data_IF_918983761921
#
_entry.id   IF_918983761921
#
_cell.length_a   1.000
_cell.length_b   1.000
_cell.length_c   1.000
_cell.angle_alpha   90.00
_cell.angle_beta   90.00
_cell.angle_gamma   90.00
#
_symmetry.space_group_name_H-M   'P 1'
#
loop_
_entity.id
_entity.type
_entity.pdbx_description
1 polymer ?
#
# COMPACT_ATOMS: atom_id res chain seq x y z
N UNK A 1 7.67 -16.04 13.12
CA UNK A 1 6.68 -15.14 12.45
C UNK A 1 5.33 -15.51 13.78
N UNK A 2 4.70 -15.03 14.45
CA UNK A 2 3.47 -15.15 15.43
C UNK A 2 2.84 -15.56 14.24
N UNK A 3 1.13 -16.15 14.65
CA UNK A 3 0.36 -16.07 13.85
C UNK A 3 -0.99 -15.26 14.43
N UNK A 4 -1.62 -14.90 13.45
CA UNK A 4 -2.88 -14.28 13.83
C UNK A 4 -2.33 -13.19 14.89
N UNK A 5 -1.18 -12.25 14.07
CA UNK A 5 -0.98 -10.61 14.61
C UNK A 5 -1.51 -9.56 13.59
N UNK A 6 -2.14 -8.41 14.18
CA UNK A 6 -1.64 -6.94 13.33
C UNK A 6 -0.72 -6.32 14.07
N UNK A 7 0.25 -6.01 12.81
CA UNK A 7 0.89 -5.21 13.36
C UNK A 7 0.99 -3.40 12.66
N UNK A 8 0.64 -2.71 13.29
CA UNK A 8 1.00 -1.20 13.51
C UNK A 8 2.20 -0.94 12.79
N UNK A 9 2.88 0.21 11.35
CA UNK A 9 4.28 0.49 11.27
C UNK A 9 3.89 0.26 9.56
N UNK A 10 5.20 0.88 9.20
CA UNK A 10 5.81 1.26 8.00
C UNK A 10 5.54 -0.39 7.13
N UNK A 11 4.51 -0.82 6.75
CA UNK A 11 4.59 -2.13 5.67
C UNK A 11 5.86 -2.63 5.34
N UNK A 12 6.73 -1.70 4.42
CA UNK A 12 8.09 -2.22 4.04
C UNK A 12 9.17 -2.37 4.60
N UNK A 13 9.48 -1.52 5.85
CA UNK A 13 10.04 -1.86 7.08
C UNK A 13 9.56 -3.02 8.01
N UNK A 14 8.09 -3.35 8.03
CA UNK A 14 7.62 -4.67 8.55
C UNK A 14 7.67 -5.82 7.92
N UNK A 15 7.58 -5.91 6.61
CA UNK A 15 8.42 -6.99 5.77
C UNK A 15 9.61 -7.30 5.63
N UNK A 16 10.54 -6.28 5.87
CA UNK A 16 11.79 -6.50 5.97
C UNK A 16 12.34 -7.58 6.98
N UNK A 17 11.57 -7.60 7.92
CA UNK A 17 11.73 -8.72 9.10
C UNK A 17 11.37 -9.92 8.59
N UNK A 18 10.41 -9.94 7.69
CA UNK A 18 10.44 -11.78 7.30
C UNK A 18 11.35 -12.15 6.61
N UNK A 19 11.48 -13.13 6.67
CA UNK A 19 11.91 -14.48 6.05
C UNK A 19 11.66 -14.71 4.77
N UNK A 20 12.57 -14.78 3.33
CA UNK A 20 12.71 -15.29 2.25
C UNK A 20 11.72 -16.22 2.27
N UNK A 21 10.63 -16.24 1.36
CA UNK A 21 10.03 -17.49 1.16
C UNK A 21 9.14 -18.11 2.42
N UNK A 22 8.82 -17.01 2.93
CA UNK A 22 7.80 -17.17 4.02
C UNK A 22 6.48 -17.56 3.80
N UNK A 23 5.73 -16.49 3.52
CA UNK A 23 4.84 -15.85 3.01
C UNK A 23 4.00 -17.13 1.43
N UNK A 24 2.54 -17.42 2.21
CA UNK A 24 1.72 -18.07 1.14
C UNK A 24 0.93 -17.46 0.30
N UNK A 25 0.23 -16.58 0.89
CA UNK A 25 -0.42 -15.01 -0.06
C UNK A 25 -0.21 -14.06 0.77
N UNK A 26 -0.58 -12.86 -0.30
CA UNK A 26 0.01 -11.76 0.03
C UNK A 26 -1.43 -11.22 -0.21
N UNK A 27 -2.47 -10.25 0.60
CA UNK A 27 -3.39 -9.19 0.18
C UNK A 27 -2.89 -7.84 0.36
N UNK A 28 -2.91 -7.25 -0.60
CA UNK A 28 -2.37 -5.88 -0.34
C UNK A 28 -3.49 -4.72 -0.43
N UNK A 29 -3.24 -3.46 0.08
CA UNK A 29 -4.34 -2.33 -0.48
C UNK A 29 -3.37 -1.19 -0.35
N UNK A 30 -2.59 -1.16 -1.18
CA UNK A 30 -1.48 0.27 -1.06
C UNK A 30 -2.14 1.62 -1.06
N UNK A 31 -1.59 2.53 -1.11
CA UNK A 31 -1.84 4.07 -1.30
C UNK A 31 -2.20 4.17 -2.43
N UNK A 32 -3.37 4.89 -3.24
CA UNK A 32 -3.57 4.68 -4.45
C UNK A 32 -2.76 6.05 -5.17
N UNK A 33 -2.26 7.08 -4.40
CA UNK A 33 -1.97 8.20 -5.00
C UNK A 33 -3.10 8.99 -5.72
N UNK A 34 -3.79 9.63 -4.53
CA UNK A 34 -5.11 10.02 -5.49
C UNK A 34 -4.44 11.68 -5.44
N UNK A 35 -4.41 12.26 -6.43
CA UNK A 35 -4.19 13.73 -6.61
C UNK A 35 -5.16 14.64 -6.91
N UNK A 36 -5.88 14.51 -5.60
CA UNK A 36 -7.43 15.27 -6.38
C UNK A 36 -6.81 16.76 -6.01
N UNK A 37 -7.18 17.79 -7.23
CA UNK A 37 -6.77 18.93 -6.88
C UNK A 37 -8.26 20.14 -6.65
N UNK A 38 -9.19 19.20 -6.14
CA UNK A 38 -10.63 19.76 -5.99
C UNK A 38 -11.07 19.42 -4.55
N UNK A 39 -11.49 20.18 -3.92
CA UNK A 39 -12.21 19.69 -2.97
C UNK A 39 -13.85 18.92 -3.24
N UNK A 40 -13.80 17.80 -2.79
CA UNK A 40 -14.95 17.35 -2.71
C UNK A 40 -16.01 17.33 -1.71
N UNK A 41 -17.29 17.46 -2.14
CA UNK A 41 -18.34 17.88 -1.12
C UNK A 41 -19.38 16.19 -1.23
N UNK A 42 -20.03 16.43 0.25
CA UNK A 42 -20.84 15.14 0.63
C UNK A 42 -22.14 15.38 0.16
N UNK A 43 -23.03 14.50 -0.16
CA UNK A 43 -24.38 14.90 -0.38
C UNK A 43 -25.19 16.10 0.92
N UNK A 44 -24.90 16.16 1.67
CA UNK A 44 -25.39 16.69 2.94
C UNK A 44 -24.47 18.50 3.30
N UNK A 45 -23.89 18.35 1.85
CA UNK A 45 -23.02 20.26 1.71
C UNK A 45 -22.09 20.07 2.35
N UNK A 46 -21.65 19.44 2.76
CA UNK A 46 -20.26 19.16 4.12
C UNK A 46 -19.31 19.11 2.95
N UNK A 47 -17.76 19.20 3.11
CA UNK A 47 -16.71 19.31 2.33
C UNK A 47 -15.86 18.08 2.93
N UNK A 48 -15.24 16.99 1.70
CA UNK A 48 -14.83 16.40 2.40
C UNK A 48 -13.07 16.42 1.62
N UNK A 49 -11.96 16.19 2.40
CA UNK A 49 -10.51 16.26 1.88
C UNK A 49 -10.58 14.86 1.33
N UNK A 50 -10.32 14.97 0.17
CA UNK A 50 -10.43 13.20 -0.09
C UNK A 50 -8.98 12.09 -0.22
N UNK A 51 -8.12 13.20 0.16
CA UNK A 51 -6.37 12.92 0.29
C UNK A 51 -6.24 13.34 1.68
N UNK A 52 -6.45 13.45 3.06
CA UNK A 52 -6.05 13.54 3.79
C UNK A 52 -4.68 13.03 4.28
N UNK A 53 -4.48 12.39 4.73
CA UNK A 53 -3.28 11.80 5.28
C UNK A 53 -2.10 11.70 4.20
N UNK A 54 -0.75 12.09 4.92
CA UNK A 54 0.10 12.32 3.92
C UNK A 54 0.80 11.11 3.59
N UNK A 55 0.84 9.64 3.94
CA UNK A 55 0.59 8.39 3.42
C UNK A 55 0.34 7.91 1.81
N UNK A 56 -0.82 8.37 1.83
CA UNK A 56 -1.42 8.51 0.64
C UNK A 56 -1.12 9.88 -0.52
N UNK A 57 -0.44 10.33 0.05
CA UNK A 57 -0.13 11.57 -1.17
C UNK A 57 1.56 11.55 -1.95
N UNK A 58 1.68 11.46 -2.55
CA UNK A 58 3.23 11.86 -3.46
C UNK A 58 3.21 12.67 -4.38
N UNK A 59 4.42 13.53 -3.53
CA UNK A 59 4.87 14.55 -4.67
C UNK A 59 4.88 14.29 -5.61
N UNK A 60 5.17 13.49 -6.45
CA UNK A 60 5.81 12.95 -7.77
C UNK A 60 5.48 11.68 -8.51
N UNK A 61 4.87 11.39 -10.08
CA UNK A 61 4.84 9.89 -10.42
C UNK A 61 6.18 9.29 -9.61
N UNK A 62 7.35 9.88 -9.51
CA UNK A 62 8.65 9.22 -9.53
C UNK A 62 8.34 8.26 -8.39
N UNK A 63 8.19 9.73 -6.93
CA UNK A 63 8.47 9.14 -5.80
C UNK A 63 7.05 7.99 -5.63
N UNK A 64 6.09 8.08 -6.18
CA UNK A 64 5.04 6.99 -5.84
C UNK A 64 5.53 5.89 -6.77
N UNK A 65 6.09 5.61 -7.96
CA UNK A 65 6.75 4.49 -8.36
C UNK A 65 7.78 3.92 -7.73
N UNK A 66 8.52 4.60 -7.13
CA UNK A 66 9.73 4.10 -6.25
C UNK A 66 9.35 2.95 -4.73
N UNK A 67 7.97 3.63 -4.17
CA UNK A 67 7.45 3.57 -3.00
C UNK A 67 6.99 2.31 -3.70
N UNK A 68 6.24 2.33 -5.13
CA UNK A 68 5.36 1.05 -5.29
C UNK A 68 6.61 -0.35 -5.71
N UNK A 69 7.71 0.45 -6.14
CA UNK A 69 8.96 -0.56 -6.75
C UNK A 69 9.43 -1.35 -5.17
N UNK A 70 9.75 -1.07 -4.40
CA UNK A 70 9.92 -1.04 -2.87
C UNK A 70 8.87 -1.94 -2.50
N UNK A 71 7.64 -1.86 -2.19
CA UNK A 71 6.85 -2.60 -1.73
C UNK A 71 6.74 -3.72 -2.30
N UNK A 72 6.85 -3.68 -3.97
CA UNK A 72 6.23 -4.60 -4.62
C UNK A 72 7.62 -6.00 -4.77
N UNK A 73 8.78 -5.41 -4.80
CA UNK A 73 9.83 -6.03 -4.23
C UNK A 73 10.10 -6.88 -2.56
N UNK A 74 9.32 -6.52 -1.99
CA UNK A 74 9.34 -7.38 -1.20
C UNK A 74 8.67 -8.11 -0.42
N UNK A 75 7.23 -8.04 -1.24
CA UNK A 75 5.97 -9.02 -1.49
C UNK A 75 6.96 -10.39 -2.20
N UNK A 76 7.58 -9.77 -3.58
CA UNK A 76 7.93 -10.97 -3.88
C UNK A 76 9.39 -11.59 -3.14
N UNK A 77 9.80 -11.03 -2.37
CA UNK A 77 10.95 -11.53 -1.96
C UNK A 77 10.45 -12.59 -0.65
N UNK A 78 9.11 -11.84 0.10
CA UNK A 78 8.74 -12.96 1.17
C UNK A 78 7.62 -14.22 0.72
N UNK A 79 7.11 -13.84 -0.84
CA UNK A 79 6.39 -15.32 -1.09
C UNK A 79 6.72 -16.29 -1.39
N UNK A 80 6.62 -17.20 -0.96
CA UNK A 80 6.89 -18.88 -1.47
C UNK A 80 6.72 -18.94 -3.02
N UNK A 81 7.60 -19.77 -2.97
CA UNK A 81 7.41 -20.32 -4.60
C UNK A 81 6.24 -20.64 -5.22
N UNK A 82 5.16 -20.34 -5.84
CA UNK A 82 3.57 -20.77 -6.23
C UNK A 82 2.85 -20.20 -5.26
N UNK A 83 3.52 -18.72 -4.52
CA UNK A 83 3.01 -18.13 -3.63
C UNK A 83 1.44 -17.04 -4.54
N UNK A 84 0.74 -16.62 -4.14
CA UNK A 84 -0.07 -15.72 -4.42
C UNK A 84 -0.07 -13.89 -4.12
N UNK A 85 -0.11 -13.07 -5.07
CA UNK A 85 -0.38 -11.70 -4.45
C UNK A 85 -1.85 -10.96 -4.93
N UNK A 86 -2.50 -10.67 -4.04
CA UNK A 86 -3.47 -9.91 -4.72
C UNK A 86 -3.50 -8.60 -4.38
N UNK A 87 -3.62 -7.23 -5.53
CA UNK A 87 -3.65 -5.91 -4.81
C UNK A 87 -4.77 -5.19 -5.74
N UNK A 88 -5.56 -5.05 -4.42
CA UNK A 88 -6.43 -3.69 -4.88
C UNK A 88 -6.01 -2.18 -5.50
N UNK A 89 -6.18 -2.07 -6.84
CA UNK A 89 -6.01 -0.67 -7.11
C UNK A 89 -6.88 -0.14 -7.59
N UNK A 90 -6.53 1.16 -8.44
CA UNK A 90 -7.17 2.17 -8.63
C UNK A 90 -6.54 2.27 -10.14
N UNK A 91 -7.15 2.75 -11.43
CA UNK A 91 -6.62 3.19 -12.12
C UNK A 91 -6.75 4.76 -12.79
N UNK A 92 -5.38 5.19 -12.40
CA UNK A 92 -5.15 6.73 -12.86
C UNK A 92 -4.18 6.63 -14.16
#
# INVERSE_FOLDING_TARGET
MKKNQIILGDSIKEMKKLKDHSVDLIFADPPYNLQLKDTLYRPDQTTVEAVTQDWDKFSTYKEYDQFTNAWLSECKRVLKKGGALWVIGSYH
#
